data_IF_103982737215
#
_entry.id   IF_103982737215
#
_cell.length_a   1.000
_cell.length_b   1.000
_cell.length_c   1.000
_cell.angle_alpha   90.00
_cell.angle_beta   90.00
_cell.angle_gamma   90.00
#
_symmetry.space_group_name_H-M   'P 1'
#
loop_
_entity.id
_entity.type
_entity.pdbx_description
1 polymer ?
#
# COMPACT_ATOMS: atom_id res chain seq x y z
N UNK A 1 37.67 1.82 -42.42
CA UNK A 1 37.35 2.45 -41.41
C UNK A 1 36.26 3.49 -41.65
N UNK A 2 34.59 3.40 -41.91
CA UNK A 2 33.97 3.86 -42.00
C UNK A 2 33.69 5.32 -41.11
N UNK A 3 34.01 6.38 -41.83
CA UNK A 3 33.85 7.55 -40.81
C UNK A 3 32.66 8.49 -41.79
N UNK A 4 31.69 8.91 -40.14
CA UNK A 4 30.16 9.57 -40.70
C UNK A 4 30.40 10.88 -40.13
N UNK A 5 29.66 11.92 -41.01
CA UNK A 5 29.96 13.41 -40.71
C UNK A 5 27.97 13.73 -40.56
N UNK A 6 27.62 12.61 -41.09
CA UNK A 6 26.19 12.74 -41.01
C UNK A 6 25.57 12.02 -39.77
N UNK A 7 24.99 12.98 -38.58
CA UNK A 7 24.73 12.44 -37.30
C UNK A 7 24.04 13.36 -36.68
N UNK A 8 23.38 13.32 -35.67
CA UNK A 8 22.90 14.06 -35.04
C UNK A 8 23.77 15.53 -33.74
N UNK A 9 23.65 16.66 -34.06
CA UNK A 9 24.86 17.29 -33.23
C UNK A 9 25.40 16.91 -31.59
N UNK A 10 26.62 16.46 -31.26
CA UNK A 10 26.68 16.30 -30.41
C UNK A 10 28.02 16.71 -29.55
N UNK A 11 27.52 16.69 -27.92
CA UNK A 11 28.88 17.56 -27.26
C UNK A 11 29.48 16.77 -26.13
N UNK A 12 30.30 16.65 -25.80
CA UNK A 12 31.22 15.93 -24.75
C UNK A 12 31.38 16.85 -23.63
N UNK A 13 30.52 16.54 -22.36
CA UNK A 13 31.14 16.83 -21.16
C UNK A 13 31.40 15.46 -19.93
N UNK A 14 32.44 16.25 -18.90
CA UNK A 14 33.19 15.57 -18.30
C UNK A 14 32.64 15.87 -16.69
N UNK A 15 32.34 15.10 -16.16
CA UNK A 15 32.36 15.00 -14.75
C UNK A 15 33.25 14.41 -13.57
N UNK A 16 33.96 15.58 -12.76
CA UNK A 16 35.27 15.35 -11.72
C UNK A 16 34.48 14.49 -10.89
N UNK A 17 35.44 14.08 -9.84
CA UNK A 17 35.24 12.97 -8.87
C UNK A 17 34.69 13.92 -8.05
N UNK A 18 34.91 14.69 -7.60
CA UNK A 18 34.10 16.23 -7.05
C UNK A 18 33.15 16.93 -7.28
N UNK A 19 32.00 16.03 -8.46
CA UNK A 19 30.88 17.28 -8.96
C UNK A 19 30.95 18.12 -9.99
N UNK A 20 31.84 18.32 -10.01
CA UNK A 20 32.21 19.38 -11.22
C UNK A 20 32.14 19.04 -12.24
N UNK A 21 31.24 19.49 -13.09
CA UNK A 21 31.11 19.44 -14.44
C UNK A 21 31.68 20.17 -15.79
N UNK A 22 32.05 19.64 -16.53
CA UNK A 22 33.11 20.69 -17.52
C UNK A 22 32.33 20.27 -19.13
N UNK A 23 32.39 21.54 -20.08
CA UNK A 23 32.23 21.33 -21.70
C UNK A 23 33.67 20.74 -22.41
N UNK A 24 33.56 19.60 -22.55
CA UNK A 24 35.00 19.70 -23.51
C UNK A 24 35.01 19.52 -24.69
N UNK A 25 34.35 19.68 -25.47
CA UNK A 25 34.05 19.57 -26.68
C UNK A 25 32.92 19.70 -27.74
N UNK A 26 32.89 19.66 -28.77
CA UNK A 26 31.75 19.16 -29.98
C UNK A 26 32.82 17.93 -30.77
N UNK A 27 31.34 16.45 -31.28
CA UNK A 27 32.02 15.83 -31.93
C UNK A 27 31.59 16.01 -33.70
N UNK A 28 32.58 16.35 -34.47
CA UNK A 28 32.66 16.54 -35.60
C UNK A 28 32.69 15.13 -36.80
N UNK A 29 33.59 14.22 -35.97
CA UNK A 29 33.33 12.66 -37.24
C UNK A 29 32.81 11.52 -35.81
N UNK A 30 32.15 10.58 -36.49
CA UNK A 30 31.94 9.22 -35.89
C UNK A 30 32.39 8.52 -37.02
N UNK A 31 33.03 7.67 -36.04
CA UNK A 31 33.68 6.21 -36.44
C UNK A 31 33.40 5.22 -35.80
N UNK A 32 32.81 4.29 -37.25
CA UNK A 32 32.20 2.64 -36.81
C UNK A 32 33.51 1.81 -37.09
N UNK A 33 33.97 1.08 -35.68
CA UNK A 33 35.08 0.09 -35.85
C UNK A 33 34.56 -1.29 -36.08
N UNK A 34 35.17 -1.43 -37.10
CA UNK A 34 34.56 -3.18 -37.08
C UNK A 34 35.99 -4.31 -37.07
N UNK A 35 35.27 -5.62 -37.40
CA UNK A 35 36.63 -6.62 -36.97
C UNK A 35 37.24 -6.69 -38.59
N UNK A 36 38.18 -6.78 -38.21
CA UNK A 36 39.44 -7.05 -39.36
C UNK A 36 38.90 -8.44 -40.12
N UNK A 37 39.32 -9.08 -41.51
CA UNK A 37 38.34 -9.49 -42.10
C UNK A 37 39.69 -10.90 -42.23
N UNK A 38 40.58 -10.63 -41.78
CA UNK A 38 41.86 -11.50 -41.63
C UNK A 38 41.28 -12.60 -40.31
N UNK A 39 40.67 -11.86 -39.14
CA UNK A 39 40.41 -12.78 -38.23
C UNK A 39 39.21 -12.80 -37.66
N UNK A 40 38.02 -13.17 -38.64
CA UNK A 40 36.55 -13.03 -39.33
C UNK A 40 36.27 -14.77 -37.87
N UNK A 41 36.72 -15.09 -38.34
CA UNK A 41 36.94 -17.09 -37.85
C UNK A 41 37.03 -16.24 -36.26
N UNK A 42 37.97 -16.13 -35.77
CA UNK A 42 38.16 -16.54 -33.94
C UNK A 42 36.89 -14.92 -33.74
N UNK A 43 36.66 -13.52 -34.32
CA UNK A 43 35.66 -12.95 -34.27
C UNK A 43 34.61 -13.69 -34.06
N UNK A 44 33.84 -14.30 -34.81
CA UNK A 44 32.80 -15.12 -34.80
C UNK A 44 32.82 -16.42 -33.87
N UNK A 45 33.78 -16.99 -33.48
CA UNK A 45 34.09 -17.70 -32.27
C UNK A 45 33.58 -16.55 -31.09
N UNK A 46 34.04 -15.61 -30.61
CA UNK A 46 34.29 -15.03 -29.54
C UNK A 46 32.58 -14.30 -29.69
N UNK A 47 31.92 -14.13 -30.67
CA UNK A 47 30.58 -13.90 -30.71
C UNK A 47 29.40 -15.09 -30.15
N UNK A 48 29.88 -16.07 -30.65
CA UNK A 48 29.13 -17.57 -30.04
C UNK A 48 29.36 -18.35 -28.89
N UNK A 49 30.85 -17.25 -28.23
CA UNK A 49 31.21 -17.81 -26.49
C UNK A 49 30.04 -16.96 -25.62
N UNK A 50 30.37 -15.61 -26.11
CA UNK A 50 29.63 -14.56 -25.10
C UNK A 50 27.98 -14.88 -25.52
N UNK A 51 27.52 -15.27 -26.77
CA UNK A 51 25.91 -15.90 -26.53
C UNK A 51 25.86 -16.95 -25.70
N UNK A 52 26.37 -17.92 -25.59
CA UNK A 52 26.67 -18.98 -24.93
C UNK A 52 26.91 -18.57 -23.54
N UNK A 53 27.46 -18.17 -23.13
CA UNK A 53 27.81 -17.55 -21.80
C UNK A 53 26.14 -17.12 -21.50
N UNK A 54 25.92 -15.79 -21.91
CA UNK A 54 24.71 -15.10 -21.77
C UNK A 54 23.37 -15.86 -21.67
N UNK A 55 23.31 -16.72 -22.54
CA UNK A 55 22.06 -17.70 -22.40
C UNK A 55 22.10 -18.98 -22.05
N UNK A 56 22.77 -18.68 -20.91
CA UNK A 56 22.78 -19.57 -19.41
C UNK A 56 22.03 -19.21 -18.75
N UNK A 57 20.70 -19.64 -18.03
CA UNK A 57 20.06 -19.19 -17.61
C UNK A 57 20.59 -19.55 -15.90
N UNK A 58 21.01 -18.42 -15.28
CA UNK A 58 21.29 -18.58 -13.99
C UNK A 58 20.19 -19.08 -12.46
N UNK A 59 19.13 -18.59 -13.09
CA UNK A 59 18.19 -19.58 -12.22
C UNK A 59 17.59 -20.90 -12.66
N UNK A 60 17.84 -21.53 -11.81
CA UNK A 60 17.44 -23.07 -12.05
C UNK A 60 15.71 -23.09 -10.79
N UNK A 61 15.24 -23.89 -11.67
CA UNK A 61 13.85 -23.85 -10.73
C UNK A 61 13.95 -25.70 -10.04
N UNK A 62 14.00 -25.14 -8.58
CA UNK A 62 13.99 -26.52 -7.67
C UNK A 62 12.64 -26.96 -7.62
N UNK A 63 12.88 -28.55 -8.12
CA UNK A 63 10.96 -29.56 -7.92
C UNK A 63 11.30 -29.37 -6.32
N UNK A 64 9.91 -29.51 -6.11
CA UNK A 64 9.97 -29.93 -4.20
C UNK A 64 9.44 -30.98 -4.56
N UNK A 65 9.98 -32.22 -4.34
CA UNK A 65 9.77 -33.51 -4.04
C UNK A 65 8.39 -33.78 -3.28
N UNK A 66 8.55 -33.18 -2.39
CA UNK A 66 7.59 -33.16 -0.98
C UNK A 66 6.48 -32.54 -1.36
N UNK A 67 5.43 -33.72 -1.81
CA UNK A 67 4.23 -33.15 -2.45
C UNK A 67 3.03 -33.67 -1.05
N UNK A 68 3.46 -34.29 0.08
CA UNK A 68 2.88 -34.30 1.64
C UNK A 68 2.22 -32.61 1.98
N UNK A 69 1.05 -32.24 1.70
CA UNK A 69 0.59 -31.34 1.77
C UNK A 69 0.56 -30.55 2.62
N UNK A 70 1.44 -30.88 3.74
CA UNK A 70 1.75 -30.54 4.95
C UNK A 70 2.63 -29.39 5.04
N UNK A 71 3.44 -28.94 4.27
CA UNK A 71 4.14 -27.56 3.93
C UNK A 71 3.16 -26.17 3.11
N UNK A 72 2.01 -27.22 2.59
CA UNK A 72 1.07 -26.15 1.57
C UNK A 72 -0.10 -25.35 2.35
N UNK A 73 -0.47 -26.01 3.70
CA UNK A 73 -1.61 -25.46 4.69
C UNK A 73 -0.86 -24.58 5.30
N UNK A 74 -0.82 -23.64 5.34
CA UNK A 74 -0.54 -22.41 6.46
C UNK A 74 -0.86 -22.94 7.94
N UNK A 75 0.08 -22.80 8.40
CA UNK A 75 0.51 -23.26 9.89
C UNK A 75 -0.35 -22.51 10.91
N UNK A 76 -1.50 -23.17 11.52
CA UNK A 76 -2.17 -22.92 12.40
C UNK A 76 -1.70 -21.92 13.73
N UNK A 77 -1.00 -20.73 13.88
CA UNK A 77 -0.29 -20.19 14.77
C UNK A 77 1.04 -19.34 14.67
N UNK A 78 1.44 -19.56 12.83
CA UNK A 78 2.18 -18.98 12.72
C UNK A 78 2.09 -17.39 11.56
N UNK A 79 1.38 -16.85 12.31
CA UNK A 79 1.55 -15.00 12.14
C UNK A 79 2.62 -14.69 13.12
N UNK A 80 3.23 -13.86 12.58
CA UNK A 80 4.51 -12.96 13.23
C UNK A 80 5.99 -13.46 13.08
N UNK A 81 6.32 -14.05 12.10
CA UNK A 81 8.03 -13.43 11.14
C UNK A 81 7.82 -12.76 10.69
N UNK A 82 7.92 -11.59 10.74
CA UNK A 82 8.06 -10.46 9.93
C UNK A 82 7.08 -8.89 10.94
N UNK A 83 7.91 -8.92 12.49
CA UNK A 83 8.41 -7.37 12.45
C UNK A 83 9.12 -7.40 13.78
N UNK A 84 10.19 -7.28 13.56
CA UNK A 84 11.83 -6.50 14.46
C UNK A 84 10.79 -5.04 14.58
N UNK A 85 10.41 -4.70 15.75
CA UNK A 85 9.96 -3.53 16.52
C UNK A 85 9.24 -3.58 17.53
N UNK A 86 9.57 -3.82 18.65
CA UNK A 86 9.05 -3.03 20.18
C UNK A 86 7.64 -3.61 20.46
N UNK A 87 7.85 -4.25 21.39
CA UNK A 87 7.20 -4.45 22.80
C UNK A 87 5.32 -4.01 22.81
N UNK A 88 5.19 -5.00 23.76
CA UNK A 88 3.97 -5.11 24.82
C UNK A 88 2.77 -5.44 24.73
N UNK A 89 2.34 -6.89 24.76
CA UNK A 89 1.14 -6.90 25.77
C UNK A 89 -0.06 -7.04 24.53
N UNK A 90 -0.60 -7.64 24.03
CA UNK A 90 -2.10 -8.69 25.01
C UNK A 90 -2.55 -9.75 24.37
N UNK A 91 -2.64 -11.27 24.62
CA UNK A 91 -3.70 -11.89 24.77
C UNK A 91 -4.22 -12.46 22.87
N UNK A 92 -3.85 -13.16 22.43
CA UNK A 92 -4.76 -13.71 21.22
C UNK A 92 -5.74 -14.66 21.58
N UNK A 93 -6.97 -14.03 21.97
CA UNK A 93 -8.16 -14.96 21.91
C UNK A 93 -8.65 -15.81 20.80
N UNK A 94 -8.99 -16.67 20.38
CA UNK A 94 -8.72 -18.02 19.78
C UNK A 94 -10.15 -17.27 18.72
N UNK A 95 -10.18 -17.87 17.65
CA UNK A 95 -11.13 -18.33 16.75
C UNK A 95 -12.54 -18.29 17.29
N UNK A 96 -13.51 -17.08 16.69
CA UNK A 96 -14.59 -17.29 16.78
C UNK A 96 -14.92 -17.66 15.32
N UNK A 97 -16.45 -18.34 15.59
CA UNK A 97 -16.89 -18.79 13.84
C UNK A 97 -16.72 -17.60 12.74
N UNK A 98 -17.06 -18.21 11.66
CA UNK A 98 -17.41 -16.98 10.68
C UNK A 98 -18.88 -16.95 10.60
N UNK A 99 -18.99 -15.54 11.38
CA UNK A 99 -19.99 -14.95 11.34
C UNK A 99 -20.07 -14.04 10.21
N UNK A 100 -21.47 -14.82 9.05
CA UNK A 100 -21.30 -13.54 8.09
C UNK A 100 -22.21 -12.41 8.86
N UNK A 101 -21.48 -11.52 8.28
CA UNK A 101 -21.82 -9.72 9.13
C UNK A 101 -22.92 -9.13 8.61
N UNK A 102 -23.93 -9.59 9.61
CA UNK A 102 -25.35 -9.36 9.52
C UNK A 102 -25.28 -7.81 9.57
N UNK A 103 -25.42 -7.46 8.88
CA UNK A 103 -25.98 -5.50 8.92
C UNK A 103 -27.05 -5.30 9.94
N UNK A 104 -26.70 -4.58 11.01
CA UNK A 104 -27.44 -4.54 12.20
C UNK A 104 -28.57 -2.85 11.56
N UNK A 105 -29.59 -3.02 12.37
CA UNK A 105 -30.89 -1.97 12.38
C UNK A 105 -30.29 -0.90 12.00
N UNK A 106 -30.70 0.06 11.04
CA UNK A 106 -30.46 1.46 11.14
C UNK A 106 -30.43 2.14 12.73
N UNK A 107 -31.93 1.55 13.23
CA UNK A 107 -32.11 2.69 14.64
C UNK A 107 -31.51 2.08 15.66
N UNK A 108 -31.20 0.81 16.04
CA UNK A 108 -30.08 0.15 16.81
C UNK A 108 -28.37 0.63 16.35
N UNK A 109 -28.35 0.92 15.30
CA UNK A 109 -26.74 1.55 14.67
C UNK A 109 -26.75 3.06 15.33
N UNK A 110 -27.29 3.73 14.89
CA UNK A 110 -27.71 5.20 15.56
C UNK A 110 -27.78 5.74 17.10
N UNK A 111 -28.14 4.77 17.83
CA UNK A 111 -27.94 4.93 19.08
C UNK A 111 -26.58 4.63 19.77
N UNK A 112 -26.02 3.36 18.96
CA UNK A 112 -24.89 3.37 19.32
C UNK A 112 -23.40 4.23 18.81
N UNK A 113 -24.19 5.08 17.57
CA UNK A 113 -23.41 6.20 16.91
C UNK A 113 -23.31 7.28 18.15
N UNK A 114 -24.40 7.74 19.03
CA UNK A 114 -24.45 8.65 19.86
C UNK A 114 -23.69 8.38 21.17
N UNK A 115 -23.79 7.56 21.35
CA UNK A 115 -23.28 6.46 22.93
C UNK A 115 -21.35 6.56 22.49
N UNK A 116 -21.33 6.92 21.61
CA UNK A 116 -19.61 6.51 20.79
C UNK A 116 -19.37 8.18 20.74
N UNK A 117 -20.33 8.99 20.15
CA UNK A 117 -19.68 10.79 20.23
C UNK A 117 -19.89 11.45 21.39
N UNK A 118 -21.04 10.73 22.15
CA UNK A 118 -20.74 11.06 23.56
C UNK A 118 -19.62 11.28 24.32
N UNK A 119 -18.76 10.03 24.00
CA UNK A 119 -17.29 9.96 24.24
C UNK A 119 -16.20 10.82 24.10
N UNK A 120 -16.48 11.18 22.74
CA UNK A 120 -15.44 12.23 22.27
C UNK A 120 -16.52 12.49 20.89
N UNK A 121 -16.29 13.81 20.70
CA UNK A 121 -17.22 14.65 20.07
C UNK A 121 -16.34 14.14 18.28
N UNK A 122 -14.94 13.73 18.08
CA UNK A 122 -14.77 13.52 16.67
C UNK A 122 -14.04 12.00 16.99
N UNK A 123 -14.50 11.61 15.52
CA UNK A 123 -14.06 10.07 15.52
C UNK A 123 -13.38 9.80 14.04
N UNK A 124 -12.23 8.95 13.58
CA UNK A 124 -12.19 8.39 12.28
C UNK A 124 -12.85 7.58 11.96
N UNK A 125 -13.36 7.22 10.92
CA UNK A 125 -14.07 5.95 9.63
C UNK A 125 -12.79 4.92 10.85
N UNK A 126 -11.68 4.70 10.17
CA UNK A 126 -11.42 3.31 10.86
C UNK A 126 -11.47 3.09 12.18
N UNK A 127 -11.43 4.15 13.55
CA UNK A 127 -11.66 3.60 14.38
C UNK A 127 -13.88 2.96 14.46
N UNK A 128 -14.38 3.80 13.92
CA UNK A 128 -16.07 3.32 14.31
C UNK A 128 -15.76 1.89 13.31
N UNK A 129 -15.28 1.65 12.76
CA UNK A 129 -15.33 -0.13 11.71
C UNK A 129 -14.45 -1.11 12.91
N UNK A 130 -13.69 -0.44 13.66
CA UNK A 130 -13.00 -1.25 15.05
C UNK A 130 -14.11 -1.48 15.94
N UNK A 131 -14.85 -0.12 16.50
CA UNK A 131 -15.40 -0.23 17.15
C UNK A 131 -17.10 -0.91 17.29
N UNK A 132 -17.47 -0.70 15.86
CA UNK A 132 -18.72 -1.22 15.71
C UNK A 132 -18.83 -2.86 14.89
N UNK A 133 -17.83 -3.10 14.48
CA UNK A 133 -17.49 -4.25 13.74
C UNK A 133 -18.25 -4.22 12.07
N UNK A 134 -19.11 -3.44 12.00
CA UNK A 134 -19.91 -2.94 11.30
C UNK A 134 -18.78 -2.49 8.98
N UNK A 135 -19.51 -2.97 8.17
CA UNK A 135 -19.06 -3.00 7.05
C UNK A 135 -18.68 -1.47 6.36
N UNK A 136 -17.85 -0.80 6.15
CA UNK A 136 -17.65 0.29 5.65
C UNK A 136 -18.54 0.97 5.30
N UNK A 137 -18.85 0.11 4.09
CA UNK A 137 -19.70 0.96 3.18
C UNK A 137 -20.97 1.35 4.24
N UNK A 138 -21.57 0.56 4.98
CA UNK A 138 -22.96 0.55 5.52
C UNK A 138 -22.61 1.92 7.09
N UNK A 139 -21.02 2.09 7.36
CA UNK A 139 -20.97 3.21 8.33
C UNK A 139 -20.85 4.24 7.62
N UNK A 140 -20.24 4.20 6.46
CA UNK A 140 -20.39 5.44 5.08
C UNK A 140 -21.76 6.08 5.46
N UNK A 141 -22.93 5.10 5.07
CA UNK A 141 -24.14 5.28 4.79
C UNK A 141 -24.97 6.19 5.71
N UNK A 142 -24.50 5.72 7.14
CA UNK A 142 -25.08 5.76 8.46
C UNK A 142 -24.46 7.29 8.91
N UNK A 143 -22.88 7.62 8.78
CA UNK A 143 -22.32 8.89 8.46
C UNK A 143 -22.66 10.40 8.00
N UNK A 144 -23.25 9.61 6.66
CA UNK A 144 -23.94 10.87 5.99
C UNK A 144 -25.07 10.93 5.99
N UNK A 145 -25.70 10.50 7.07
CA UNK A 145 -27.32 11.00 7.45
C UNK A 145 -27.26 11.62 8.69
N UNK A 146 -26.02 11.29 9.66
CA UNK A 146 -26.15 11.36 10.91
C UNK A 146 -24.52 12.57 11.52
N UNK A 147 -23.56 12.45 10.87
CA UNK A 147 -22.47 12.88 11.24
C UNK A 147 -22.26 14.48 9.72
N UNK A 148 -21.13 14.98 10.19
CA UNK A 148 -20.45 15.79 9.09
C UNK A 148 -18.79 15.33 9.22
N UNK A 149 -18.41 15.72 7.94
CA UNK A 149 -16.94 15.05 7.64
C UNK A 149 -16.23 16.45 7.84
N UNK A 150 -15.12 16.29 8.75
CA UNK A 150 -14.23 17.51 8.59
C UNK A 150 -13.22 17.26 7.44
N UNK A 151 -12.42 18.25 6.52
CA UNK A 151 -12.27 18.26 5.66
C UNK A 151 -10.89 19.18 5.85
N UNK A 152 -10.79 19.69 6.97
CA UNK A 152 -9.37 20.57 7.54
C UNK A 152 -9.18 21.15 8.82
N UNK A 153 -7.83 21.49 9.16
CA UNK A 153 -7.65 22.05 10.41
C UNK A 153 -7.00 20.69 10.79
N UNK A 154 -6.80 20.52 12.16
CA UNK A 154 -6.30 19.23 13.33
C UNK A 154 -7.21 18.07 13.26
N UNK A 155 -8.64 18.80 12.97
CA UNK A 155 -9.18 17.44 12.99
C UNK A 155 -9.52 16.97 12.11
N UNK A 156 -8.79 17.30 10.68
CA UNK A 156 -9.23 16.59 9.25
C UNK A 156 -9.38 15.23 9.73
N UNK A 157 -9.98 14.45 8.61
CA UNK A 157 -10.20 13.16 8.40
C UNK A 157 -10.99 12.85 9.68
N UNK A 158 -12.00 13.25 9.88
CA UNK A 158 -13.03 13.06 11.40
C UNK A 158 -14.27 13.37 11.39
N UNK A 159 -15.21 12.76 11.40
CA UNK A 159 -16.50 12.41 11.80
C UNK A 159 -16.69 13.29 12.93
N UNK A 160 -17.52 14.61 12.99
CA UNK A 160 -18.85 15.04 14.17
C UNK A 160 -20.29 15.02 13.61
N UNK A 161 -20.64 14.76 15.24
CA UNK A 161 -22.27 14.30 14.65
C UNK A 161 -22.75 16.02 14.18
N UNK A 162 -23.91 15.93 13.64
CA UNK A 162 -24.93 17.43 12.60
C UNK A 162 -24.92 18.11 14.15
N UNK A 163 -25.02 19.12 14.46
CA UNK A 163 -25.57 20.22 15.59
C UNK A 163 -26.78 19.95 15.58
N UNK A 164 -27.64 19.44 14.33
CA UNK A 164 -29.29 19.45 14.99
C UNK A 164 -29.17 18.21 15.84
N UNK A 165 -28.31 17.38 16.49
CA UNK A 165 -27.98 16.53 17.05
C UNK A 165 -27.83 16.52 18.44
N UNK A 166 -26.89 17.56 18.09
CA UNK A 166 -25.90 17.74 19.58
C UNK A 166 -26.94 18.11 20.86
N UNK A 167 -28.07 18.15 20.64
CA UNK A 167 -29.21 18.42 22.04
C UNK A 167 -30.51 17.92 21.75
N UNK A 168 -30.35 16.38 22.39
CA UNK A 168 -31.60 15.49 22.39
C UNK A 168 -31.45 14.74 23.62
N UNK A 169 -31.24 15.30 24.91
CA UNK A 169 -31.10 14.97 26.46
C UNK A 169 -31.50 15.90 26.92
N UNK A 170 -33.17 16.98 26.81
CA UNK A 170 -33.42 17.91 27.50
C UNK A 170 -34.75 17.87 27.44
N UNK A 171 -35.63 17.31 26.71
CA UNK A 171 -36.94 17.22 26.27
C UNK A 171 -37.78 15.87 25.76
N UNK A 172 -37.48 14.93 27.16
CA UNK A 172 -38.67 14.11 27.45
C UNK A 172 -38.34 13.17 28.57
N UNK A 173 -38.79 13.41 29.67
CA UNK A 173 -39.10 12.76 31.09
C UNK A 173 -39.48 13.77 31.79
N UNK A 174 -40.49 15.20 31.52
CA UNK A 174 -41.37 15.45 32.65
C UNK A 174 -41.96 15.97 32.37
N UNK A 175 -43.27 14.91 32.41
CA UNK A 175 -44.58 14.79 32.94
C UNK A 175 -45.91 13.05 32.72
N UNK A 176 -45.35 12.43 33.42
CA UNK A 176 -46.69 12.34 34.12
C UNK A 176 -46.72 11.67 35.22
N UNK A 177 -46.97 12.49 36.12
CA UNK A 177 -47.91 12.51 37.65
C UNK A 177 -49.42 11.67 37.73
N UNK A 178 -50.06 10.82 37.61
CA UNK A 178 -51.10 10.46 37.90
C UNK A 178 -51.24 8.82 38.82
N UNK A 179 -51.80 8.54 40.03
CA UNK A 179 -52.32 7.63 40.82
C UNK A 179 -51.39 6.92 40.92
N UNK A 180 -51.29 6.50 41.91
CA UNK A 180 -52.17 6.23 43.45
C UNK A 180 -52.00 6.10 45.02
#
# INVERSE_FOLDING_TARGET
>A
MDMSTDFIPMSVFAESSQGKSSVEGKIYHKFDMKPHDENIEDYAKLCRERTNKYMTKTRQIQIIDDDGGIRMRPMPGMLDIKSSVSADKKKIQAKGPENKRTRRDPEEMEKIMFKLFEKQPNWTLKQLIQKTDQPEQFLKDMLKLLCVYNNRGANQGTYELKPEYRRSEDKSDAQQTTSR
#
